data_IF_753077871753
#
_entry.id   IF_753077871753
#
_cell.length_a   1.000
_cell.length_b   1.000
_cell.length_c   1.000
_cell.angle_alpha   90.00
_cell.angle_beta   90.00
_cell.angle_gamma   90.00
#
_symmetry.space_group_name_H-M   'P 1'
#
loop_
_entity.id
_entity.type
_entity.pdbx_description
1 polymer ?
#
# COMPACT_ATOMS: atom_id res chain seq x y z
N UNK A 1 -8.93 55.72 40.26
CA UNK A 1 -7.55 55.92 39.62
C UNK A 1 -7.19 54.94 40.57
N UNK A 2 -5.70 54.35 39.78
CA UNK A 2 -5.33 53.67 38.38
C UNK A 2 -3.92 53.35 38.67
N UNK A 3 -3.63 52.18 37.83
CA UNK A 3 -2.10 51.35 37.41
C UNK A 3 -1.30 50.69 38.60
N UNK A 4 -1.17 49.69 38.42
CA UNK A 4 -0.16 49.21 37.21
C UNK A 4 -0.20 47.66 37.30
N UNK A 5 -0.59 46.91 36.31
CA UNK A 5 0.01 45.55 35.85
C UNK A 5 1.00 45.65 35.06
N UNK A 6 1.67 44.57 35.60
CA UNK A 6 3.00 44.21 35.06
C UNK A 6 2.44 42.45 34.35
N UNK A 7 2.25 42.65 33.54
CA UNK A 7 1.51 41.12 32.49
C UNK A 7 2.59 40.52 32.81
N UNK A 8 2.02 39.39 33.16
CA UNK A 8 3.32 37.90 32.99
C UNK A 8 2.66 37.15 31.53
N UNK A 9 2.94 37.55 30.74
CA UNK A 9 2.94 36.86 29.21
C UNK A 9 2.43 35.47 29.77
N UNK A 10 1.93 35.06 29.63
CA UNK A 10 1.72 33.40 29.86
C UNK A 10 1.70 32.63 28.48
N UNK A 11 2.37 31.82 28.46
CA UNK A 11 2.52 30.89 27.09
C UNK A 11 1.15 30.44 27.40
N UNK A 12 0.08 29.85 26.15
CA UNK A 12 -1.30 29.04 26.19
C UNK A 12 -0.85 28.01 26.54
N UNK A 13 -0.86 27.16 27.75
CA UNK A 13 -0.64 25.84 28.01
C UNK A 13 -2.07 25.04 27.22
N UNK A 14 -1.31 23.76 26.40
CA UNK A 14 -2.29 22.43 26.54
C UNK A 14 -3.63 22.76 25.24
N UNK A 15 -3.04 22.72 24.39
CA UNK A 15 -4.06 22.14 23.26
C UNK A 15 -4.10 20.51 23.06
N UNK A 16 -5.05 20.29 23.49
CA UNK A 16 -5.37 19.10 23.60
C UNK A 16 -4.63 18.22 22.13
N UNK A 17 -4.51 16.93 22.41
CA UNK A 17 -4.39 16.36 21.21
C UNK A 17 -5.31 15.73 20.73
N UNK A 18 -5.81 16.12 19.37
CA UNK A 18 -7.41 15.61 19.25
C UNK A 18 -6.88 15.43 17.54
N UNK A 19 -7.52 14.30 16.82
CA UNK A 19 -7.58 14.04 15.78
C UNK A 19 -7.52 15.36 14.86
N UNK A 20 -7.02 15.83 13.85
CA UNK A 20 -7.15 16.91 12.86
C UNK A 20 -5.80 18.02 13.68
N UNK A 21 -6.01 17.69 14.41
CA UNK A 21 -4.43 18.44 15.56
C UNK A 21 -3.36 18.32 14.74
N UNK A 22 -2.18 19.85 14.61
CA UNK A 22 -1.20 19.88 13.66
C UNK A 22 -0.36 20.48 14.66
N UNK A 23 0.64 19.43 14.87
CA UNK A 23 1.71 19.86 15.95
C UNK A 23 3.13 19.41 14.97
N UNK A 24 3.87 21.08 15.19
CA UNK A 24 5.61 19.95 15.04
C UNK A 24 6.01 19.33 16.26
N UNK A 25 6.72 18.29 15.41
CA UNK A 25 7.04 16.99 16.43
C UNK A 25 8.83 17.01 15.91
N UNK A 26 9.38 17.29 17.01
CA UNK A 26 10.94 16.52 16.96
C UNK A 26 10.61 14.54 16.93
N UNK A 27 11.55 14.41 15.74
CA UNK A 27 11.62 12.73 15.62
C UNK A 27 12.99 12.26 15.99
N UNK A 28 12.23 11.45 17.19
CA UNK A 28 13.57 10.81 17.70
C UNK A 28 14.71 9.73 17.62
N UNK A 29 13.59 8.76 16.40
CA UNK A 29 14.07 7.35 16.60
C UNK A 29 13.23 6.89 15.40
N UNK A 30 13.46 5.72 14.59
CA UNK A 30 12.50 4.71 13.94
C UNK A 30 12.43 3.58 15.06
N UNK A 31 11.12 2.90 14.77
CA UNK A 31 10.84 1.66 15.51
C UNK A 31 10.12 0.32 14.63
N UNK A 32 10.20 -0.63 15.36
CA UNK A 32 9.72 -1.63 14.48
C UNK A 32 8.01 -1.51 13.88
N UNK A 33 7.60 -1.95 12.92
CA UNK A 33 6.73 -1.69 11.77
C UNK A 33 6.81 -0.47 11.26
N UNK A 34 8.14 0.40 10.78
CA UNK A 34 8.47 1.45 10.03
C UNK A 34 8.19 2.43 10.02
N UNK A 35 7.37 3.12 10.96
CA UNK A 35 6.99 3.94 11.96
C UNK A 35 8.59 5.06 12.53
N UNK A 36 8.58 6.15 12.54
CA UNK A 36 9.06 7.25 12.94
C UNK A 36 8.34 7.17 14.89
N UNK A 37 9.23 7.24 15.62
CA UNK A 37 8.12 8.04 17.04
C UNK A 37 8.92 8.89 17.42
N UNK A 38 8.20 10.04 17.56
CA UNK A 38 7.87 11.26 18.46
C UNK A 38 7.36 11.18 19.80
N UNK A 39 7.93 12.39 20.47
CA UNK A 39 6.95 12.60 21.90
C UNK A 39 6.20 13.62 22.04
N UNK A 40 4.83 13.73 22.38
CA UNK A 40 4.09 15.29 22.42
C UNK A 40 4.62 15.89 23.61
N UNK A 41 3.72 16.99 23.35
CA UNK A 41 4.10 18.10 24.69
C UNK A 41 3.97 17.40 26.48
N UNK A 42 2.96 16.54 25.78
CA UNK A 42 2.10 15.99 27.49
C UNK A 42 2.93 14.55 27.50
N UNK A 43 4.07 14.19 26.84
CA UNK A 43 4.70 12.93 26.59
C UNK A 43 4.39 11.97 26.35
N UNK A 44 3.17 11.74 25.74
CA UNK A 44 2.37 11.04 25.01
C UNK A 44 3.45 10.31 23.58
N UNK A 45 3.56 8.96 23.63
CA UNK A 45 4.09 8.24 22.20
C UNK A 45 2.94 8.45 21.26
N UNK A 46 3.97 9.04 19.83
CA UNK A 46 3.04 9.33 18.85
C UNK A 46 3.88 8.88 17.58
N UNK A 47 3.04 7.82 17.08
CA UNK A 47 4.04 7.64 15.96
C UNK A 47 3.78 8.02 14.42
N UNK A 48 4.66 8.95 13.76
CA UNK A 48 4.85 9.18 12.61
C UNK A 48 4.72 8.63 11.38
N UNK A 49 3.95 8.71 10.26
CA UNK A 49 4.66 7.92 9.10
C UNK A 49 5.57 8.92 8.77
N UNK A 50 6.16 8.38 8.01
CA UNK A 50 7.80 9.36 6.52
C UNK A 50 8.55 10.19 7.46
N UNK A 51 8.78 9.97 8.57
CA UNK A 51 9.37 10.83 9.77
C UNK A 51 10.91 10.40 9.74
N UNK A 52 11.99 10.82 9.67
CA UNK A 52 13.15 10.10 9.87
C UNK A 52 14.04 10.95 11.15
N UNK A 53 14.96 10.39 11.96
CA UNK A 53 15.38 10.43 13.27
C UNK A 53 16.21 11.64 13.14
N UNK A 54 16.00 12.65 14.32
CA UNK A 54 16.78 13.87 13.79
C UNK A 54 15.87 15.34 12.98
N UNK A 55 14.61 14.37 12.43
CA UNK A 55 13.95 15.86 11.91
C UNK A 55 13.18 16.69 12.69
N UNK A 56 13.03 17.90 12.39
CA UNK A 56 11.67 18.59 12.87
C UNK A 56 10.59 18.60 11.77
N UNK A 57 9.15 18.15 11.87
CA UNK A 57 8.22 17.72 10.97
C UNK A 57 7.12 18.46 11.43
N UNK A 58 6.17 19.29 10.79
CA UNK A 58 4.71 19.28 11.01
C UNK A 58 3.72 18.26 10.93
N UNK A 59 3.64 17.73 11.83
CA UNK A 59 2.39 16.32 11.74
C UNK A 59 1.12 16.86 12.14
N UNK A 60 -0.15 15.99 11.46
CA UNK A 60 -1.26 16.20 11.83
C UNK A 60 -1.69 15.04 12.44
N UNK A 61 -3.00 14.72 13.47
CA UNK A 61 -2.97 13.52 14.15
C UNK A 61 -3.85 12.85 13.09
N UNK A 62 -4.01 11.59 13.13
CA UNK A 62 -4.77 10.81 12.42
C UNK A 62 -5.62 9.96 13.72
N UNK A 63 -5.16 9.44 14.34
CA UNK A 63 -5.59 8.77 15.76
C UNK A 63 -5.13 9.16 16.97
N UNK A 64 -6.16 9.35 18.03
CA UNK A 64 -5.43 9.92 19.40
C UNK A 64 -6.43 8.75 20.42
N UNK A 65 -4.97 7.90 21.06
CA UNK A 65 -5.40 6.84 21.93
C UNK A 65 -5.05 7.61 23.59
N UNK A 66 -5.35 6.65 24.35
CA UNK A 66 -5.17 7.16 25.85
C UNK A 66 -3.69 6.71 25.92
N UNK A 67 -2.81 6.27 25.54
CA UNK A 67 -1.50 5.79 25.75
C UNK A 67 -0.51 6.11 24.33
N UNK A 68 -1.22 6.22 23.28
CA UNK A 68 -0.78 6.81 22.06
C UNK A 68 -1.24 7.70 21.03
N UNK A 69 -0.55 7.92 19.85
CA UNK A 69 -1.10 8.84 19.05
C UNK A 69 -0.85 8.05 17.77
N UNK A 70 -1.34 8.36 16.24
CA UNK A 70 -0.95 8.32 15.22
C UNK A 70 -0.80 9.75 14.56
N UNK A 71 0.17 10.53 13.64
CA UNK A 71 0.40 11.27 13.04
C UNK A 71 0.78 11.25 11.62
N UNK A 72 0.48 12.00 11.14
CA UNK A 72 0.78 11.77 9.16
C UNK A 72 1.64 13.26 9.08
N UNK A 73 3.15 12.91 8.49
CA UNK A 73 4.28 14.21 8.16
C UNK A 73 2.88 14.90 6.73
N UNK A 74 3.00 16.04 7.21
CA UNK A 74 2.59 17.25 6.09
C UNK A 74 3.35 17.93 5.88
N UNK A 75 4.78 17.99 6.27
CA UNK A 75 5.62 18.74 5.74
C UNK A 75 7.31 18.71 6.85
N UNK A 76 8.50 18.11 6.40
CA UNK A 76 9.50 18.46 6.75
C UNK A 76 9.72 20.11 7.11
N UNK A 77 10.13 20.26 8.20
CA UNK A 77 10.30 21.68 8.41
C UNK A 77 12.04 21.70 8.57
N UNK A 78 12.76 21.21 9.48
CA UNK A 78 14.23 20.59 9.40
C UNK A 78 14.37 18.71 8.67
N UNK A 79 14.67 18.84 7.88
CA UNK A 79 15.33 17.34 7.05
C UNK A 79 16.43 16.89 7.55
N UNK A 80 16.23 15.55 7.83
CA UNK A 80 17.66 14.95 8.19
C UNK A 80 18.82 14.52 7.16
N UNK A 81 19.95 14.48 7.12
CA UNK A 81 21.06 14.97 5.62
C UNK A 81 20.73 13.52 4.81
N UNK A 82 19.93 12.47 5.62
CA UNK A 82 19.71 11.37 4.66
C UNK A 82 18.80 11.25 4.18
N UNK A 83 17.52 12.12 4.18
CA UNK A 83 16.37 12.38 3.27
C UNK A 83 16.57 12.23 2.32
N UNK A 84 15.63 11.84 1.20
CA UNK A 84 15.69 11.81 -0.01
C UNK A 84 14.12 11.52 -0.68
N UNK A 85 13.91 12.19 -1.80
CA UNK A 85 12.46 11.86 -2.37
C UNK A 85 12.51 10.58 -3.03
N UNK A 86 11.27 10.11 -2.55
CA UNK A 86 11.14 8.59 -3.11
C UNK A 86 11.41 8.14 -4.82
N UNK A 87 12.98 7.52 -5.61
CA UNK A 87 12.79 7.15 -6.22
C UNK A 87 11.56 6.30 -7.36
N UNK A 88 10.68 6.01 -6.26
CA UNK A 88 9.31 5.39 -7.41
C UNK A 88 8.48 6.49 -7.43
N UNK A 89 7.49 7.01 -8.19
CA UNK A 89 6.34 7.60 -8.24
C UNK A 89 5.43 6.79 -7.60
N UNK A 90 5.17 5.36 -7.55
CA UNK A 90 3.93 5.05 -7.38
C UNK A 90 4.04 5.25 -5.61
N UNK A 91 5.25 5.39 -4.78
CA UNK A 91 5.45 5.66 -3.72
C UNK A 91 4.89 7.04 -3.36
N UNK A 92 5.28 7.87 -3.98
CA UNK A 92 4.66 9.25 -3.75
C UNK A 92 3.50 9.21 -4.08
N UNK A 93 2.44 8.27 -5.25
CA UNK A 93 1.21 8.51 -5.29
C UNK A 93 0.15 7.95 -4.08
N UNK A 94 1.54 7.42 -3.37
CA UNK A 94 1.20 7.08 -1.99
C UNK A 94 0.97 4.92 -1.52
N UNK A 95 1.22 4.58 -2.94
CA UNK A 95 1.12 2.96 -2.51
C UNK A 95 2.57 2.30 -0.96
N UNK A 96 1.75 1.58 -0.53
CA UNK A 96 2.54 1.40 0.65
C UNK A 96 3.33 0.25 0.71
N UNK A 97 3.60 -0.03 -0.55
CA UNK A 97 4.82 -1.25 -0.70
C UNK A 97 5.94 -1.24 -0.17
N UNK A 98 6.74 -0.04 0.16
CA UNK A 98 7.49 0.65 0.63
C UNK A 98 8.13 1.29 1.14
N UNK A 99 8.33 1.20 2.81
CA UNK A 99 7.83 2.07 3.76
C UNK A 99 8.94 3.35 3.63
N UNK A 100 9.96 2.92 3.38
CA UNK A 100 11.81 3.44 3.57
C UNK A 100 11.98 4.30 2.33
N UNK A 101 11.30 4.78 1.34
CA UNK A 101 11.98 5.07 -0.13
C UNK A 101 12.48 6.21 0.37
N UNK A 102 12.18 7.19 1.33
CA UNK A 102 11.90 8.64 1.62
C UNK A 102 13.41 8.49 2.17
N UNK A 103 13.86 7.70 2.70
CA UNK A 103 15.28 7.22 3.80
C UNK A 103 16.79 6.59 2.58
N UNK A 104 17.43 7.18 2.59
CA UNK A 104 18.54 7.15 1.25
C UNK A 104 18.80 5.68 1.89
N UNK A 105 19.25 4.50 0.31
CA UNK A 105 19.36 3.33 0.57
C UNK A 105 20.65 2.93 1.39
N UNK A 106 21.80 3.63 1.15
CA UNK A 106 22.56 3.44 2.08
C UNK A 106 22.46 3.54 3.75
N UNK A 107 21.70 4.40 3.97
CA UNK A 107 21.21 4.53 5.38
C UNK A 107 20.42 3.73 6.17
N UNK A 108 19.52 2.52 5.25
CA UNK A 108 18.73 2.06 5.57
C UNK A 108 18.83 0.74 6.13
N UNK A 109 20.12 0.18 6.19
CA UNK A 109 20.69 -1.01 7.16
C UNK A 109 20.58 -0.50 8.32
N UNK A 110 21.50 0.62 8.78
CA UNK A 110 22.22 1.14 9.85
C UNK A 110 20.63 1.54 10.46
N UNK A 111 19.41 2.26 10.23
CA UNK A 111 18.29 2.40 10.79
C UNK A 111 17.60 0.60 10.90
N UNK A 112 18.00 -0.16 10.36
CA UNK A 112 17.48 -1.79 10.64
C UNK A 112 18.38 -2.31 11.86
N UNK A 113 19.25 -1.71 11.59
CA UNK A 113 20.47 -2.53 13.03
C UNK A 113 19.63 -1.24 14.35
N UNK A 114 19.57 -0.10 13.93
CA UNK A 114 19.47 0.52 15.57
C UNK A 114 18.12 0.08 15.93
N UNK A 115 16.75 0.02 14.92
CA UNK A 115 15.72 -0.84 15.81
C UNK A 115 16.05 -1.93 16.62
N UNK A 116 16.52 -2.68 15.88
CA UNK A 116 16.76 -3.95 16.72
C UNK A 116 18.15 -4.00 18.35
N UNK A 117 18.75 -2.88 18.09
CA UNK A 117 19.55 -2.77 19.17
C UNK A 117 18.40 -1.87 20.55
N UNK A 118 17.72 -1.08 19.41
CA UNK A 118 16.48 -0.45 20.82
C UNK A 118 15.56 -1.86 21.10
N UNK A 119 15.14 -2.79 20.59
CA UNK A 119 14.24 -3.98 20.74
C UNK A 119 15.16 -4.79 21.78
N UNK A 120 16.54 -4.66 21.61
CA UNK A 120 17.34 -5.31 22.65
C UNK A 120 17.40 -4.97 23.87
N UNK A 121 17.60 -3.47 23.72
CA UNK A 121 17.80 -2.92 25.14
C UNK A 121 16.45 -2.76 25.86
N UNK A 122 15.47 -2.24 25.17
CA UNK A 122 14.22 -2.39 25.84
C UNK A 122 12.90 -3.48 26.24
N UNK A 123 13.32 -4.59 25.01
CA UNK A 123 12.23 -5.56 25.46
C UNK A 123 13.48 -6.96 25.69
N UNK A 124 14.00 -7.26 25.27
CA UNK A 124 15.33 -7.87 25.93
C UNK A 124 16.21 -7.73 27.46
N UNK A 125 16.04 -6.40 27.32
CA UNK A 125 16.93 -6.22 28.92
C UNK A 125 18.27 -6.46 28.51
N UNK A 126 18.84 -6.33 27.32
CA UNK A 126 20.32 -6.88 26.89
C UNK A 126 20.67 -5.57 26.43
N UNK A 127 21.41 -4.70 26.77
CA UNK A 127 21.99 -3.31 26.08
C UNK A 127 23.29 -3.38 25.63
N UNK A 128 23.77 -4.59 25.97
CA UNK A 128 25.18 -4.62 25.45
C UNK A 128 25.60 -5.46 24.58
N UNK A 129 24.09 -6.03 23.69
CA UNK A 129 24.31 -7.36 23.09
C UNK A 129 24.95 -7.07 21.79
N UNK A 130 25.64 -7.80 21.21
CA UNK A 130 26.45 -7.26 20.06
C UNK A 130 25.88 -7.33 18.89
N UNK A 131 25.22 -6.89 18.36
CA UNK A 131 24.34 -6.33 17.42
C UNK A 131 25.26 -6.10 16.37
N UNK A 132 25.42 -6.54 15.16
CA UNK A 132 26.48 -6.36 13.91
C UNK A 132 25.36 -6.69 12.69
N UNK A 133 25.74 -5.98 11.52
CA UNK A 133 25.31 -5.90 10.01
C UNK A 133 25.65 -7.22 9.45
N UNK A 134 24.57 -7.64 8.32
CA UNK A 134 24.57 -8.90 7.99
C UNK A 134 24.96 -8.53 6.72
N UNK A 135 25.07 -9.21 5.68
CA UNK A 135 24.66 -8.97 4.32
C UNK A 135 23.25 -8.62 3.72
N UNK A 136 23.08 -7.80 3.04
CA UNK A 136 21.90 -7.12 1.94
C UNK A 136 21.78 -7.62 0.80
N UNK A 137 20.67 -8.06 0.53
CA UNK A 137 20.28 -8.13 -1.56
C UNK A 137 19.81 -6.77 -1.71
N UNK A 138 20.09 -6.52 -3.40
CA UNK A 138 19.72 -4.77 -4.02
C UNK A 138 18.87 -4.22 -3.18
N UNK A 139 18.24 -2.97 -3.40
CA UNK A 139 17.76 -2.23 -3.21
C UNK A 139 16.69 -2.41 -4.02
N UNK A 140 16.70 -2.44 -5.42
CA UNK A 140 16.11 -2.82 -6.52
C UNK A 140 16.21 -4.09 -7.25
N UNK A 141 15.06 -4.49 -8.08
CA UNK A 141 14.86 -5.71 -8.78
C UNK A 141 15.21 -7.07 -7.58
N UNK A 142 14.88 -6.89 -6.54
CA UNK A 142 15.33 -7.85 -6.02
C UNK A 142 14.22 -8.93 -5.31
N UNK A 143 12.69 -8.29 -5.86
CA UNK A 143 11.53 -8.77 -5.43
C UNK A 143 10.97 -10.22 -6.49
N UNK A 144 11.20 -11.30 -6.52
CA UNK A 144 10.98 -12.30 -7.40
C UNK A 144 10.14 -12.73 -7.50
N UNK A 145 8.69 -12.45 -6.46
CA UNK A 145 7.41 -13.10 -5.95
C UNK A 145 6.38 -11.68 -5.28
N UNK A 146 5.61 -11.62 -6.20
CA UNK A 146 4.45 -10.32 -5.54
C UNK A 146 3.10 -10.86 -5.53
N UNK A 147 2.23 -10.22 -4.40
CA UNK A 147 1.05 -10.25 -4.60
C UNK A 147 0.17 -8.95 -5.11
N UNK A 148 -0.76 -8.97 -5.45
CA UNK A 148 -1.47 -7.84 -6.35
C UNK A 148 -2.40 -7.72 -6.10
N UNK A 149 -3.34 -6.87 -6.25
CA UNK A 149 -4.71 -6.47 -6.21
C UNK A 149 -5.19 -6.69 -7.60
N UNK A 150 -6.27 -6.74 -8.05
CA UNK A 150 -6.92 -6.17 -9.06
C UNK A 150 -7.38 -5.20 -9.01
N UNK A 151 -7.13 -3.80 -9.56
CA UNK A 151 -8.10 -2.82 -9.27
C UNK A 151 -9.16 -2.51 -10.55
N UNK A 152 -10.07 -1.71 -10.01
CA UNK A 152 -11.93 -1.25 -10.69
C UNK A 152 -11.36 -1.62 -12.04
N UNK A 153 -10.48 -1.05 -12.52
CA UNK A 153 -9.85 -0.61 -14.16
C UNK A 153 -9.69 -2.14 -14.55
N UNK A 154 -9.19 -3.33 -14.18
CA UNK A 154 -8.76 -4.69 -14.56
C UNK A 154 -6.98 -4.54 -14.38
N UNK A 155 -6.36 -3.38 -14.26
CA UNK A 155 -5.20 -3.41 -13.61
C UNK A 155 -4.77 -3.59 -12.60
N UNK A 156 -3.40 -4.32 -12.52
CA UNK A 156 -2.58 -5.32 -11.12
C UNK A 156 -2.19 -3.54 -9.88
N UNK A 157 -2.15 -3.63 -8.78
CA UNK A 157 -2.44 -2.55 -8.28
C UNK A 157 -1.27 -3.04 -6.52
N UNK A 158 -1.33 -2.30 -5.84
CA UNK A 158 -0.73 -2.59 -4.56
C UNK A 158 -2.00 -1.85 -3.60
N UNK A 159 -2.12 -1.87 -2.29
CA UNK A 159 -2.36 -1.41 -1.23
C UNK A 159 -1.83 0.36 -1.26
N UNK A 160 -2.96 1.11 -0.76
CA UNK A 160 -2.55 2.41 0.11
C UNK A 160 -1.86 2.36 1.24
N UNK A 161 -1.01 3.05 1.48
CA UNK A 161 -0.34 2.69 2.87
C UNK A 161 -1.28 2.83 3.55
N UNK A 162 -1.57 2.08 4.81
CA UNK A 162 -2.32 2.01 5.98
C UNK A 162 -3.68 2.27 5.29
N UNK A 163 -4.44 1.79 4.49
CA UNK A 163 -6.03 1.67 3.69
C UNK A 163 -6.14 0.58 2.73
N UNK A 164 -7.39 0.10 2.62
CA UNK A 164 -8.09 -0.67 1.67
C UNK A 164 -8.04 -0.46 0.43
N UNK A 165 -7.75 1.09 -0.59
CA UNK A 165 -7.40 1.54 -1.69
C UNK A 165 -6.54 1.03 -2.05
N UNK A 166 -6.45 0.72 -3.46
CA UNK A 166 -5.66 0.16 -4.11
C UNK A 166 -4.90 1.26 -4.80
N UNK A 167 -3.22 1.30 -5.46
CA UNK A 167 -2.39 2.54 -6.50
C UNK A 167 -2.48 1.38 -7.40
N UNK A 168 -2.47 1.44 -8.54
CA UNK A 168 -2.29 0.98 -9.44
C UNK A 168 -0.69 1.16 -9.97
N UNK A 169 0.00 0.11 -10.64
CA UNK A 169 1.10 -0.13 -10.36
C UNK A 169 1.34 -0.76 -11.81
N UNK A 170 2.22 0.26 -12.41
CA UNK A 170 2.43 -0.01 -14.05
C UNK A 170 4.32 -0.65 -14.49
N UNK A 171 5.22 0.38 -12.92
CA UNK A 171 6.39 -0.81 -12.80
C UNK A 171 6.79 -0.49 -11.10
N UNK A 172 7.75 -0.98 -10.99
CA UNK A 172 7.99 -1.25 -9.37
C UNK A 172 9.38 -1.51 -9.50
N UNK A 173 10.51 -0.79 -8.80
CA UNK A 173 11.88 -0.58 -8.90
C UNK A 173 12.14 -1.88 -7.72
N UNK A 174 11.70 -2.39 -6.79
CA UNK A 174 11.90 -3.56 -6.40
C UNK A 174 11.78 -4.48 -7.15
N UNK A 175 11.02 -4.63 -8.05
CA UNK A 175 10.41 -6.50 -8.27
C UNK A 175 11.68 -6.81 -9.43
N UNK A 176 11.59 -8.10 -9.51
CA UNK A 176 12.67 -8.22 -10.65
C UNK A 176 12.19 -8.01 -12.15
N UNK A 177 13.19 -7.35 -13.18
CA UNK A 177 12.42 -6.65 -14.70
C UNK A 177 11.40 -7.83 -15.19
N UNK A 178 11.66 -9.22 -15.06
CA UNK A 178 10.57 -10.06 -15.77
C UNK A 178 9.40 -9.79 -14.77
N UNK A 179 8.97 -9.98 -14.00
CA UNK A 179 7.57 -9.75 -13.64
C UNK A 179 7.52 -8.03 -14.07
N UNK A 180 8.43 -6.99 -13.94
CA UNK A 180 7.77 -5.68 -14.42
C UNK A 180 7.07 -5.82 -15.41
N UNK A 181 8.00 -6.59 -16.10
CA UNK A 181 7.15 -6.27 -18.23
C UNK A 181 5.83 -7.45 -17.66
N UNK A 182 5.75 -8.34 -17.10
CA UNK A 182 4.42 -9.15 -17.27
C UNK A 182 3.64 -8.00 -16.17
N UNK A 183 3.71 -7.53 -15.27
CA UNK A 183 2.77 -6.96 -14.55
C UNK A 183 2.45 -5.41 -15.60
N UNK A 184 3.21 -4.90 -16.24
CA UNK A 184 2.95 -3.80 -17.09
C UNK A 184 1.92 -3.99 -18.39
N UNK A 185 2.09 -5.37 -18.57
CA UNK A 185 0.93 -5.93 -19.67
C UNK A 185 -0.05 -6.85 -19.41
N UNK A 186 -0.10 -7.06 -18.13
CA UNK A 186 -1.31 -7.94 -17.72
C UNK A 186 -2.23 -6.95 -17.23
N UNK A 187 -3.82 -7.04 -17.98
CA UNK A 187 -4.81 -7.19 -17.75
C UNK A 187 -5.75 -8.24 -16.71
N UNK A 188 -6.23 -7.94 -15.57
CA UNK A 188 -7.12 -8.84 -15.03
C UNK A 188 -8.52 -8.36 -15.65
N UNK A 189 -9.05 -8.39 -16.53
CA UNK A 189 -10.91 -8.53 -17.03
C UNK A 189 -10.96 -9.71 -16.12
N UNK A 190 -12.45 -8.95 -15.23
CA UNK A 190 -13.52 -9.88 -14.84
C UNK A 190 -13.65 -11.11 -16.20
N UNK A 191 -14.43 -11.99 -15.93
CA UNK A 191 -15.00 -12.80 -17.32
C UNK A 191 -15.51 -12.34 -18.86
N UNK A 192 -15.26 -12.49 -19.86
CA UNK A 192 -15.32 -11.65 -21.11
C UNK A 192 -15.79 -10.33 -21.17
N UNK A 193 -17.01 -10.11 -20.65
CA UNK A 193 -17.77 -8.74 -20.20
C UNK A 193 -18.29 -8.22 -21.69
N UNK A 194 -18.65 -6.95 -21.30
CA UNK A 194 -18.52 -5.90 -22.80
C UNK A 194 -17.88 -5.53 -23.74
N UNK A 195 -17.03 -5.45 -22.96
CA UNK A 195 -15.20 -5.39 -24.18
C UNK A 195 -15.20 -6.36 -24.66
N UNK A 196 -15.41 -7.68 -24.15
CA UNK A 196 -14.36 -9.01 -24.83
C UNK A 196 -15.57 -9.17 -25.63
N UNK A 197 -16.58 -9.09 -25.61
CA UNK A 197 -17.98 -9.85 -26.70
C UNK A 197 -17.73 -8.40 -27.57
N UNK A 198 -17.43 -7.49 -27.58
CA UNK A 198 -17.15 -6.77 -28.78
C UNK A 198 -16.31 -6.88 -29.47
N UNK A 199 -15.39 -7.42 -28.90
CA UNK A 199 -13.81 -7.67 -29.45
C UNK A 199 -13.91 -9.32 -30.43
N UNK A 200 -14.91 -10.24 -29.82
CA UNK A 200 -15.16 -11.33 -30.54
C UNK A 200 -16.19 -11.22 -31.43
N UNK A 201 -17.21 -9.49 -31.81
CA UNK A 201 -17.44 -9.62 -33.04
C UNK A 201 -16.73 -9.42 -33.86
N UNK A 202 -16.18 -8.60 -34.13
CA UNK A 202 -15.04 -8.23 -34.72
C UNK A 202 -14.11 -9.29 -35.59
N UNK A 203 -14.51 -10.45 -34.98
CA UNK A 203 -13.69 -11.94 -35.29
C UNK A 203 -15.03 -12.50 -36.57
N UNK A 204 -15.87 -12.79 -36.42
CA UNK A 204 -16.82 -12.68 -37.38
C UNK A 204 -17.53 -14.40 -37.04
N UNK A 205 -16.60 -14.99 -35.32
CA UNK A 205 -16.60 -16.29 -35.74
C UNK A 205 -18.31 -16.58 -35.34
N UNK A 206 -18.23 -17.91 -36.43
CA UNK A 206 -19.70 -18.30 -36.31
C UNK A 206 -19.89 -19.21 -35.47
N UNK A 207 -19.21 -19.69 -34.11
CA UNK A 207 -18.48 -19.94 -33.10
C UNK A 207 -18.08 -20.09 -32.00
N UNK A 208 -18.95 -19.93 -31.01
CA UNK A 208 -17.98 -19.43 -29.83
C UNK A 208 -18.14 -20.39 -28.35
N UNK A 209 -17.06 -20.69 -28.17
CA UNK A 209 -17.51 -21.80 -26.51
C UNK A 209 -15.97 -20.85 -25.58
N UNK A 210 -17.08 -20.37 -24.65
CA UNK A 210 -16.83 -19.53 -23.47
C UNK A 210 -16.86 -20.75 -22.36
N UNK A 211 -15.38 -20.47 -22.01
CA UNK A 211 -15.18 -21.46 -20.65
C UNK A 211 -15.07 -20.30 -19.32
N UNK A 212 -15.59 -20.82 -18.33
CA UNK A 212 -15.58 -19.78 -16.96
C UNK A 212 -15.55 -20.60 -15.44
N UNK A 213 -14.31 -20.42 -14.92
CA UNK A 213 -14.58 -20.73 -13.54
C UNK A 213 -15.31 -20.04 -12.42
N UNK A 214 -16.25 -18.96 -12.59
CA UNK A 214 -16.88 -18.37 -12.07
C UNK A 214 -18.65 -18.59 -12.60
N UNK A 215 -19.44 -18.77 -11.84
CA UNK A 215 -20.74 -18.99 -12.55
C UNK A 215 -21.40 -17.55 -12.64
N UNK A 216 -21.16 -16.69 -11.96
CA UNK A 216 -21.98 -15.50 -12.08
C UNK A 216 -20.79 -14.75 -13.40
N UNK A 217 -19.89 -14.67 -13.42
CA UNK A 217 -19.48 -14.27 -14.58
C UNK A 217 -19.65 -14.94 -15.88
N UNK A 218 -19.99 -15.96 -15.79
CA UNK A 218 -20.65 -17.12 -16.88
C UNK A 218 -21.61 -16.55 -17.37
N UNK A 219 -22.35 -16.40 -16.63
CA UNK A 219 -24.31 -16.24 -16.98
C UNK A 219 -23.96 -14.86 -17.32
N UNK A 220 -23.37 -14.28 -16.89
CA UNK A 220 -23.27 -12.53 -17.19
C UNK A 220 -22.46 -12.14 -18.66
N UNK A 221 -21.83 -13.05 -18.79
CA UNK A 221 -20.96 -12.61 -20.04
C UNK A 221 -22.22 -13.55 -21.28
N UNK A 222 -22.68 -15.03 -21.12
CA UNK A 222 -23.63 -15.75 -21.77
C UNK A 222 -25.07 -14.44 -22.31
N UNK A 223 -25.14 -13.96 -21.43
CA UNK A 223 -26.28 -12.84 -21.55
C UNK A 223 -25.58 -11.63 -22.47
N UNK A 224 -24.63 -11.16 -22.26
CA UNK A 224 -23.84 -10.44 -23.25
C UNK A 224 -23.42 -11.35 -24.41
N UNK A 225 -23.34 -12.15 -25.01
CA UNK A 225 -23.24 -12.68 -26.04
C UNK A 225 -24.55 -13.13 -27.06
N UNK A 226 -25.80 -13.40 -26.02
CA UNK A 226 -26.96 -13.49 -26.60
C UNK A 226 -27.43 -12.01 -27.04
N UNK A 227 -27.36 -11.29 -26.30
CA UNK A 227 -28.15 -9.55 -26.71
C UNK A 227 -26.60 -9.24 -28.30
N UNK A 228 -25.92 -9.62 -28.31
CA UNK A 228 -24.65 -9.53 -29.36
C UNK A 228 -25.13 -10.57 -30.91
N UNK A 229 -26.49 -11.14 -30.76
CA UNK A 229 -26.65 -11.70 -31.61
C UNK A 229 -26.48 -13.58 -31.46
N UNK A 230 -25.53 -14.03 -30.64
CA UNK A 230 -25.64 -15.44 -31.08
C UNK A 230 -26.57 -15.87 -30.24
N UNK A 231 -26.50 -17.50 -30.74
CA UNK A 231 -27.45 -18.61 -29.84
C UNK A 231 -26.53 -19.10 -28.64
N UNK A 232 -27.38 -19.16 -27.43
CA UNK A 232 -26.44 -20.33 -26.54
C UNK A 232 -27.15 -21.50 -26.75
N UNK A 233 -25.91 -22.38 -27.43
CA UNK A 233 -26.81 -24.26 -27.60
C UNK A 233 -26.70 -24.70 -26.04
N UNK A 234 -25.73 -24.61 -25.63
CA UNK A 234 -25.63 -25.39 -24.10
C UNK A 234 -24.44 -25.04 -22.94
N UNK A 235 -24.89 -25.09 -22.09
CA UNK A 235 -23.76 -25.37 -21.22
C UNK A 235 -24.04 -25.86 -19.98
N UNK A 236 -22.53 -26.45 -20.00
CA UNK A 236 -21.50 -27.82 -19.85
C UNK A 236 -21.42 -27.40 -18.16
N UNK A 237 -21.54 -27.76 -17.04
CA UNK A 237 -20.85 -27.64 -15.60
C UNK A 237 -19.97 -28.81 -15.29
N UNK A 238 -18.66 -28.63 -15.66
CA UNK A 238 -17.73 -29.90 -15.10
C UNK A 238 -17.10 -29.74 -13.53
N UNK A 239 -17.67 -30.81 -13.39
CA UNK A 239 -16.75 -31.19 -11.51
C UNK A 239 -15.36 -31.77 -11.74
N UNK A 240 -14.50 -30.77 -11.63
CA UNK A 240 -13.08 -30.34 -11.55
C UNK A 240 -12.28 -30.64 -10.26
N UNK A 241 -13.15 -30.10 -9.25
CA UNK A 241 -12.57 -30.05 -7.66
C UNK A 241 -13.57 -30.38 -7.00
N UNK A 242 -14.01 -31.78 -6.63
CA UNK A 242 -15.04 -32.37 -5.55
C UNK A 242 -14.49 -31.64 -3.95
N UNK A 243 -15.54 -31.80 -3.76
CA UNK A 243 -15.44 -31.35 -2.35
C UNK A 243 -15.27 -29.65 -1.86
N UNK A 244 -15.31 -29.20 -3.15
CA UNK A 244 -15.45 -27.84 -3.17
C UNK A 244 -16.30 -27.21 -3.66
N UNK A 245 -16.57 -25.49 -3.51
CA UNK A 245 -17.66 -24.59 -4.30
C UNK A 245 -17.37 -24.65 -5.44
N UNK A 246 -15.82 -24.64 -6.02
CA UNK A 246 -15.25 -24.16 -7.44
C UNK A 246 -16.00 -24.92 -8.65
N UNK A 247 -16.21 -24.60 -9.85
CA UNK A 247 -17.23 -25.19 -10.82
C UNK A 247 -16.28 -24.62 -11.60
N UNK A 248 -16.54 -25.23 -13.44
CA UNK A 248 -16.14 -24.90 -14.24
C UNK A 248 -17.25 -25.22 -15.10
N UNK A 249 -17.77 -24.24 -15.65
CA UNK A 249 -18.53 -24.12 -16.81
C UNK A 249 -18.09 -23.94 -18.33
N UNK A 250 -18.51 -24.43 -18.88
CA UNK A 250 -18.47 -24.88 -20.95
C UNK A 250 -19.66 -24.02 -21.69
N UNK A 251 -19.51 -23.32 -21.88
CA UNK A 251 -21.01 -22.73 -22.96
C UNK A 251 -20.37 -22.33 -24.63
N UNK A 252 -21.18 -23.12 -25.07
CA UNK A 252 -21.46 -23.32 -26.43
C UNK A 252 -22.45 -22.33 -27.05
N UNK A 253 -21.98 -21.24 -28.40
CA UNK A 253 -22.44 -20.84 -28.57
C UNK A 253 -22.26 -20.85 -30.10
N UNK A 254 -23.61 -20.04 -30.83
CA UNK A 254 -23.09 -19.87 -32.34
C UNK A 254 -23.97 -18.84 -32.94
N UNK A 255 -23.56 -18.16 -34.19
CA UNK A 255 -24.34 -17.52 -35.05
C UNK A 255 -24.06 -17.53 -36.32
N UNK A 256 -25.09 -16.80 -37.32
CA UNK A 256 -25.34 -17.21 -38.51
C UNK A 256 -24.14 -16.33 -39.31
#
# INVERSE_FOLDING_TARGET
>A
MTMSDAESRGVPHDAVSAVGARRRLQIERLVAGGDALARDTDGRVVFVDTGLPGETIEAEFVEVKRDFARARTLRVVAASPVRVTPPCRHVADGCGGCDWQHLAAHAQHDAKAAVVREAFARTARLPEAPIVRGGAVSHDASRTTVRMAVTPSGRLGFRRASSHESVEIEQCLVMHPLLQSLVSTVGVRGGLGKAGVTTLLDTAAPTVVLVSCDAVAAARDARLLVDAGYDLVNAEVLDLFPHTHHVEVVSHFVRD
#
